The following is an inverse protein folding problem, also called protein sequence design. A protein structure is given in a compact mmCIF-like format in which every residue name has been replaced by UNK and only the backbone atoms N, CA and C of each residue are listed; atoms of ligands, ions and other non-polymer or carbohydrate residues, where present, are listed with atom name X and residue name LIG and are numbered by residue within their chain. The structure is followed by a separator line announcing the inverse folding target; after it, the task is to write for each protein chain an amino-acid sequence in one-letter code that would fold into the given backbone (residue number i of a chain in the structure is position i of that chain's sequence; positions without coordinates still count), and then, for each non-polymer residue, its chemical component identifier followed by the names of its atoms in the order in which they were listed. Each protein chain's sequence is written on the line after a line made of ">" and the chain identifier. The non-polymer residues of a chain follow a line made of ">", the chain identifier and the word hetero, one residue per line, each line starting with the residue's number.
data_IF_360505086229
#
_entry.id   IF_360505086229
#
_cell.length_a   1.000
_cell.length_b   1.000
_cell.length_c   1.000
_cell.angle_alpha   90.00
_cell.angle_beta   90.00
_cell.angle_gamma   90.00
#
_symmetry.space_group_name_H-M   'P 1'
#
loop_
_entity.id
_entity.type
_entity.pdbx_description
1 polymer ?
#
# COMPACT_ATOMS: atom_id res chain seq x y z
N UNK A 1 -1.18 9.11 -25.68
CA UNK A 1 -0.49 9.59 -24.19
C UNK A 1 -0.50 8.76 -22.79
N UNK A 2 0.32 8.82 -22.23
CA UNK A 2 -0.14 7.37 -21.15
C UNK A 2 -1.04 8.17 -19.75
N UNK A 3 -2.04 7.40 -19.78
CA UNK A 3 -3.01 8.47 -18.86
C UNK A 3 -2.66 8.51 -17.65
N UNK A 4 -2.78 9.41 -17.28
CA UNK A 4 -2.32 10.61 -15.43
C UNK A 4 -2.79 9.92 -14.66
N UNK A 5 -3.86 8.27 -15.22
CA UNK A 5 -4.71 7.59 -13.66
C UNK A 5 -3.99 6.75 -13.35
N UNK A 6 -4.49 5.93 -11.89
CA UNK A 6 -3.13 5.51 -11.34
C UNK A 6 -5.02 4.69 -10.03
N UNK A 7 -5.29 3.59 -10.68
CA UNK A 7 -6.58 2.97 -10.21
C UNK A 7 -6.60 1.79 -9.61
N UNK A 8 -6.61 1.69 -7.90
CA UNK A 8 -5.41 0.42 -7.16
C UNK A 8 -6.47 0.38 -5.93
N UNK A 9 -5.97 -0.98 -5.36
CA UNK A 9 -6.85 -1.35 -4.01
C UNK A 9 -5.69 -1.18 -2.85
N UNK A 10 -6.46 -1.61 -2.00
CA UNK A 10 -5.33 -1.71 -0.51
C UNK A 10 -5.62 -2.97 -0.12
N UNK A 11 -4.65 -4.38 -0.34
CA UNK A 11 -5.35 -5.59 0.22
C UNK A 11 -4.32 -5.64 1.29
N UNK A 12 -5.12 -6.38 2.49
CA UNK A 12 -4.27 -6.51 3.87
C UNK A 12 -5.09 -7.71 4.45
N UNK A 13 -4.53 -8.55 5.68
CA UNK A 13 -5.49 -8.89 6.30
C UNK A 13 -6.08 -7.73 7.52
N UNK A 14 -7.42 -8.28 8.54
CA UNK A 14 -7.62 -7.32 9.61
C UNK A 14 -6.92 -6.38 10.27
N UNK A 15 -6.76 -5.58 10.75
CA UNK A 15 -5.99 -4.86 11.80
C UNK A 15 -4.53 -4.75 11.00
N UNK A 16 -4.38 -5.24 9.92
CA UNK A 16 -2.50 -4.74 9.39
C UNK A 16 -2.76 -2.82 9.36
N UNK A 17 -3.82 -2.43 9.51
CA UNK A 17 -3.75 -1.03 8.98
C UNK A 17 -4.10 -0.36 7.67
N UNK A 18 -4.80 -1.08 7.42
CA UNK A 18 -5.07 -0.62 6.10
C UNK A 18 -6.40 0.71 5.83
N UNK A 19 -7.49 0.88 6.73
CA UNK A 19 -8.07 2.23 7.34
C UNK A 19 -7.23 3.62 7.66
N UNK A 20 -6.15 2.97 8.40
CA UNK A 20 -4.96 4.21 8.78
C UNK A 20 -4.28 4.68 7.33
N UNK A 21 -3.83 3.64 6.77
CA UNK A 21 -2.82 4.05 5.33
C UNK A 21 -3.71 4.64 4.41
N UNK A 22 -5.14 4.00 4.34
CA UNK A 22 -6.05 4.83 3.64
C UNK A 22 -6.10 6.55 3.99
N UNK A 23 -6.46 6.80 5.15
CA UNK A 23 -6.62 8.10 5.79
C UNK A 23 -5.14 9.21 5.27
N UNK A 24 -4.30 8.50 5.70
CA UNK A 24 -3.07 8.89 5.42
C UNK A 24 -2.54 9.41 3.91
N UNK A 25 -2.99 8.38 2.61
CA UNK A 25 -2.13 8.81 1.57
C UNK A 25 -3.83 9.81 0.84
N UNK A 26 -5.02 9.93 1.86
CA UNK A 26 -5.91 10.67 1.02
C UNK A 26 -5.54 12.36 2.01
N UNK A 27 -5.09 12.03 2.83
CA UNK A 27 -4.07 13.80 3.63
C UNK A 27 -2.92 13.93 2.39
N UNK A 28 -2.11 13.38 2.11
CA UNK A 28 -1.30 13.51 1.28
C UNK A 28 -1.50 13.61 0.19
N UNK A 29 -2.42 13.33 -0.95
CA UNK A 29 -3.38 13.68 -1.47
C UNK A 29 -3.95 15.33 -1.61
N UNK A 30 -4.15 16.05 -0.09
CA UNK A 30 -4.99 17.21 -0.04
C UNK A 30 -6.51 16.76 0.14
N UNK A 31 -6.87 15.57 0.30
CA UNK A 31 -7.96 15.25 0.41
C UNK A 31 -8.98 15.08 1.48
N UNK A 32 -8.63 16.72 1.96
CA UNK A 32 -8.96 16.23 3.88
C UNK A 32 -10.32 15.87 4.44
N UNK A 33 -11.42 16.49 3.17
CA UNK A 33 -12.95 15.98 3.86
C UNK A 33 -12.49 14.71 3.88
N UNK A 34 -12.58 13.66 2.72
CA UNK A 34 -12.20 12.39 3.03
C UNK A 34 -11.65 11.78 3.52
N UNK A 35 -10.17 12.07 3.76
CA UNK A 35 -9.39 11.83 4.78
C UNK A 35 -9.92 11.75 6.76
N UNK A 36 -11.16 12.66 6.61
CA UNK A 36 -12.17 13.22 7.92
C UNK A 36 -13.42 11.93 8.29
N UNK A 37 -13.33 11.25 6.46
CA UNK A 37 -14.80 10.34 6.85
C UNK A 37 -14.36 8.95 7.00
N UNK A 38 -12.97 8.72 6.24
CA UNK A 38 -12.53 7.29 6.49
C UNK A 38 -12.08 7.14 8.27
N UNK A 39 -11.39 8.29 8.41
CA UNK A 39 -11.75 8.24 9.99
C UNK A 39 -12.18 7.87 11.31
N UNK A 40 -13.51 8.95 10.55
CA UNK A 40 -14.93 8.69 11.56
C UNK A 40 -15.41 7.52 11.71
N UNK A 41 -14.90 6.68 10.17
CA UNK A 41 -15.72 5.16 9.83
C UNK A 41 -14.90 4.41 10.62
N UNK A 42 -13.58 4.72 10.38
CA UNK A 42 -12.45 3.30 11.53
C UNK A 42 -12.76 3.40 12.73
N UNK A 43 -13.14 4.75 13.59
CA UNK A 43 -13.19 5.27 15.06
C UNK A 43 -14.45 4.88 15.34
N UNK A 44 -15.66 4.58 14.63
CA UNK A 44 -17.32 3.92 14.54
C UNK A 44 -16.98 2.56 14.50
N UNK A 45 -16.36 2.14 13.84
CA UNK A 45 -16.30 0.30 13.49
C UNK A 45 -15.54 -0.03 14.83
N UNK A 46 -14.52 0.12 15.72
CA UNK A 46 -13.53 0.37 16.55
C UNK A 46 -14.27 0.21 17.94
N UNK A 47 -15.61 0.85 18.12
CA UNK A 47 -16.30 1.63 19.23
C UNK A 47 -16.90 0.12 19.21
N UNK A 48 -17.75 -0.44 17.98
CA UNK A 48 -18.64 -0.93 18.37
C UNK A 48 -18.38 -2.73 17.51
N UNK A 49 -18.38 -3.89 17.97
CA UNK A 49 -18.43 -5.18 17.46
C UNK A 49 -19.57 -5.29 16.65
N UNK A 50 -20.41 -4.99 17.03
CA UNK A 50 -21.88 -5.00 16.09
C UNK A 50 -22.27 -3.90 15.10
N UNK A 51 -21.18 -2.77 14.96
CA UNK A 51 -21.58 -1.80 13.77
C UNK A 51 -21.74 -2.84 12.10
N UNK A 52 -21.44 -3.62 11.61
CA UNK A 52 -21.43 -4.44 10.35
C UNK A 52 -23.17 -4.63 10.73
N UNK A 53 -23.70 -5.37 11.79
CA UNK A 53 -24.94 -5.85 11.99
C UNK A 53 -26.19 -4.45 11.12
N UNK A 54 -25.26 -3.39 12.05
CA UNK A 54 -26.55 -2.52 11.79
C UNK A 54 -26.40 -1.30 10.19
N UNK A 55 -25.06 -1.59 9.79
CA UNK A 55 -25.09 -1.45 8.36
C UNK A 55 -26.11 -2.22 7.29
N UNK A 56 -25.58 -3.68 7.64
CA UNK A 56 -26.55 -4.29 6.62
C UNK A 56 -27.85 -4.28 7.07
N UNK A 57 -28.30 -3.91 8.70
CA UNK A 57 -30.10 -3.47 8.92
C UNK A 57 -30.41 -2.27 8.07
N UNK A 58 -29.58 -1.42 8.01
CA UNK A 58 -29.94 0.03 7.46
C UNK A 58 -30.42 -0.01 5.97
N UNK A 59 -29.47 -0.96 5.39
CA UNK A 59 -29.39 -0.58 3.71
C UNK A 59 -28.36 0.11 3.41
N UNK A 60 -27.29 0.61 4.43
CA UNK A 60 -26.66 1.33 4.24
C UNK A 60 -25.32 0.36 3.60
N UNK A 61 -24.85 0.13 2.33
CA UNK A 61 -24.35 -0.63 1.79
C UNK A 61 -23.00 -0.32 2.50
N UNK A 62 -22.43 -1.98 2.98
CA UNK A 62 -20.66 -2.12 3.50
C UNK A 62 -19.91 -2.19 2.09
N UNK A 63 -20.39 -1.17 1.19
CA UNK A 63 -20.12 -1.78 -0.47
C UNK A 63 -18.68 -0.54 0.05
N UNK A 64 -17.33 -1.32 -0.61
CA UNK A 64 -16.39 -0.41 -1.01
C UNK A 64 -16.85 0.72 -1.85
N UNK A 65 -16.41 1.56 -0.98
CA UNK A 65 -15.98 3.08 -1.76
C UNK A 65 -14.85 3.61 -2.05
N UNK A 66 -15.46 4.17 -3.94
CA UNK A 66 -14.18 4.39 -4.31
C UNK A 66 -14.26 5.85 -4.16
N UNK A 67 -12.55 6.17 -3.66
CA UNK A 67 -12.15 7.11 -3.54
C UNK A 67 -11.24 8.23 -4.40
N UNK A 68 -11.67 9.32 -5.24
CA UNK A 68 -10.74 9.82 -6.11
C UNK A 68 -10.37 11.13 -5.37
N UNK A 69 -8.70 11.55 -5.37
CA UNK A 69 -7.97 12.49 -5.57
C UNK A 69 -6.96 12.57 -6.01
N UNK A 70 -6.49 13.56 -6.00
CA UNK A 70 -5.53 14.35 -7.04
C UNK A 70 -4.10 15.38 -6.53
N UNK A 71 -3.15 14.65 -6.88
CA UNK A 71 -1.85 15.57 -6.60
C UNK A 71 -0.75 15.73 -7.86
N UNK A 72 -0.05 16.48 -7.82
CA UNK A 72 0.60 16.77 -8.98
C UNK A 72 2.11 15.95 -8.48
N UNK A 73 2.72 15.35 -9.54
CA UNK A 73 4.24 14.57 -9.34
C UNK A 73 4.89 14.94 -11.18
N UNK A 74 6.11 15.49 -9.90
CA UNK A 74 6.89 16.15 -11.35
C UNK A 74 6.37 16.50 -12.21
N UNK A 75 5.85 17.72 -11.91
CA UNK A 75 4.70 18.49 -12.85
C UNK A 75 3.37 18.32 -13.73
N UNK A 76 2.69 17.04 -13.13
CA UNK A 76 1.77 16.39 -13.79
C UNK A 76 0.65 16.18 -12.83
N UNK A 77 -0.14 16.48 -12.96
CA UNK A 77 -1.38 15.98 -12.07
C UNK A 77 -1.55 14.60 -12.24
N UNK A 78 -1.75 13.62 -11.05
CA UNK A 78 -2.29 12.20 -10.92
C UNK A 78 -3.57 12.29 -10.81
N UNK A 79 -3.94 11.48 -11.29
CA UNK A 79 -5.46 11.41 -10.52
C UNK A 79 -5.44 9.88 -10.00
N UNK A 80 -5.49 9.64 -8.57
CA UNK A 80 -5.89 8.36 -8.12
C UNK A 80 -7.02 8.00 -7.66
N UNK A 81 -7.29 6.88 -7.89
CA UNK A 81 -8.65 6.03 -7.37
C UNK A 81 -8.65 5.07 -6.81
N UNK A 82 -8.69 5.10 -5.60
CA UNK A 82 -8.34 4.05 -4.47
C UNK A 82 -9.78 3.33 -3.97
N UNK A 83 -9.38 2.35 -4.70
CA UNK A 83 -10.86 1.25 -4.42
C UNK A 83 -10.84 0.61 -2.68
N UNK A 84 -11.57 0.89 -1.72
CA UNK A 84 -11.92 0.48 -0.72
C UNK A 84 -12.42 -1.27 -0.74
N UNK A 85 -11.16 -1.93 -0.62
CA UNK A 85 -11.75 -3.79 -0.27
C UNK A 85 -12.27 -4.25 1.07
N UNK A 86 -13.13 -4.41 1.27
CA UNK A 86 -13.37 -5.30 3.13
C UNK A 86 -12.96 -6.09 3.82
N UNK A 87 -12.03 -5.38 4.60
CA UNK A 87 -11.31 -6.18 5.88
C UNK A 87 -11.22 -7.33 6.70
N UNK A 88 -12.87 -7.78 7.56
CA UNK A 88 -12.91 -7.92 8.02
C UNK A 88 -13.97 -9.07 7.47
N UNK A 89 -14.53 -10.33 8.53
CA UNK A 89 -14.94 -11.34 8.36
C UNK A 89 -15.90 -11.71 6.92
N UNK A 90 -16.28 -10.13 6.67
CA UNK A 90 -16.70 -9.82 5.09
C UNK A 90 -16.18 -10.11 3.91
N UNK A 91 -15.13 -11.44 4.12
CA UNK A 91 -14.42 -11.99 2.95
C UNK A 91 -15.13 -12.27 2.04
N UNK A 92 -16.18 -11.74 1.48
CA UNK A 92 -17.11 -11.81 0.29
C UNK A 92 -16.62 -11.92 -1.18
N UNK A 93 -17.23 -12.81 -2.48
CA UNK A 93 -16.93 -12.47 -3.59
C UNK A 93 -17.10 -10.74 -4.22
N UNK A 94 -17.60 -9.66 -3.40
CA UNK A 94 -17.54 -8.25 -3.61
C UNK A 94 -15.91 -8.05 -3.71
N UNK A 95 -14.84 -8.50 -2.51
CA UNK A 95 -13.85 -7.92 -2.55
C UNK A 95 -12.86 -8.62 -3.80
N UNK A 96 -12.87 -9.83 -4.26
CA UNK A 96 -12.84 -10.21 -5.69
C UNK A 96 -13.08 -9.23 -6.89
N UNK A 97 -14.67 -9.18 -6.96
CA UNK A 97 -14.69 -8.09 -7.74
C UNK A 97 -14.50 -7.08 -8.24
N UNK A 98 -13.83 -6.50 -6.66
CA UNK A 98 -13.20 -5.09 -6.42
C UNK A 98 -11.78 -4.88 -7.08
N UNK A 99 -11.50 -6.30 -7.02
CA UNK A 99 -10.08 -6.59 -7.48
C UNK A 99 -9.78 -6.56 -9.15
N UNK A 100 -11.09 -7.02 -9.63
CA UNK A 100 -11.06 -6.79 -11.34
C UNK A 100 -11.37 -5.35 -11.92
N UNK A 101 -11.21 -4.56 -11.21
CA UNK A 101 -11.67 -3.47 -11.62
C UNK A 101 -10.19 -1.92 -11.03
N UNK A 102 -9.20 -2.97 -10.71
CA UNK A 102 -7.92 -2.19 -10.34
C UNK A 102 -6.91 -2.47 -11.34
N UNK A 103 -6.03 -1.47 -11.71
CA UNK A 103 -5.07 -1.62 -12.36
C UNK A 103 -3.65 -2.11 -11.84
N UNK A 104 -3.58 -1.96 -10.24
CA UNK A 104 -2.67 -2.59 -9.20
C UNK A 104 -3.32 -2.51 -8.06
N UNK A 105 -2.29 -3.09 -6.69
CA UNK A 105 -2.79 -3.40 -5.62
C UNK A 105 -1.68 -2.54 -4.51
N UNK A 106 -1.78 -2.54 -3.25
CA UNK A 106 -0.81 -2.13 -2.33
C UNK A 106 -1.33 -3.10 -1.20
N UNK A 107 -0.71 -3.98 -0.82
CA UNK A 107 -0.63 -5.37 -0.10
C UNK A 107 -0.10 -4.46 1.58
N UNK A 108 -0.64 -4.25 2.47
CA UNK A 108 -0.41 -4.14 3.61
C UNK A 108 -0.17 -4.98 4.61
N UNK A 109 0.84 -5.60 5.10
CA UNK A 109 1.46 -6.60 6.18
C UNK A 109 1.67 -5.80 7.74
N UNK A 110 1.22 -6.25 8.32
CA UNK A 110 1.88 -5.52 10.33
C UNK A 110 3.27 -6.77 10.21
N UNK A 111 4.29 -5.35 10.50
CA UNK A 111 5.32 -6.02 10.46
C UNK A 111 5.82 -7.14 12.18
N UNK A 112 4.47 -7.03 13.18
CA UNK A 112 5.18 -7.39 14.01
C UNK A 112 4.26 -9.27 13.55
N UNK A 113 3.07 -9.39 12.56
CA UNK A 113 3.01 -10.21 12.28
C UNK A 113 3.20 -11.64 11.24
N UNK A 114 3.97 -10.78 9.91
CA UNK A 114 3.60 -10.92 8.86
C UNK A 114 2.38 -11.47 8.21
N UNK A 115 2.82 -12.33 6.93
CA UNK A 115 1.63 -12.54 6.29
C UNK A 115 0.72 -13.75 6.93
N UNK A 116 -0.41 -12.92 6.87
CA UNK A 116 -1.32 -13.63 7.70
C UNK A 116 -2.72 -14.47 6.51
N UNK A 117 -3.57 -15.44 6.78
CA UNK A 117 -4.09 -16.26 6.11
C UNK A 117 -4.96 -15.46 4.84
N UNK A 118 -5.75 -14.23 5.22
CA UNK A 118 -6.07 -13.26 4.40
C UNK A 118 -5.53 -12.59 3.27
N UNK A 119 -4.17 -11.89 4.01
CA UNK A 119 -2.91 -11.50 2.97
C UNK A 119 -2.73 -12.37 1.65
N UNK A 120 -2.58 -13.84 2.00
CA UNK A 120 -2.26 -15.12 0.92
C UNK A 120 -3.45 -15.00 -0.14
N UNK A 121 -4.84 -14.84 0.49
CA UNK A 121 -6.19 -15.03 -0.31
C UNK A 121 -6.39 -14.35 -1.03
N UNK A 122 -5.63 -13.17 -0.57
CA UNK A 122 -6.12 -11.40 -1.62
C UNK A 122 -4.89 -11.72 -2.71
N UNK A 123 -3.40 -11.99 -2.28
CA UNK A 123 -2.21 -12.05 -2.94
C UNK A 123 -2.96 -13.25 -4.32
N UNK A 124 -3.37 -13.99 -3.65
CA UNK A 124 -3.41 -15.18 -4.75
C UNK A 124 -4.10 -14.92 -6.11
N UNK A 125 -5.57 -13.93 -5.80
CA UNK A 125 -6.38 -13.41 -6.64
C UNK A 125 -5.55 -11.89 -7.31
N UNK A 126 -4.93 -11.66 -7.16
CA UNK A 126 -4.18 -10.56 -7.71
C UNK A 126 -2.88 -10.98 -8.85
N UNK A 127 -2.65 -12.09 -8.14
CA UNK A 127 -1.58 -13.11 -9.05
C UNK A 127 -2.47 -13.53 -10.52
N UNK A 128 -3.79 -14.19 -10.02
CA UNK A 128 -4.99 -14.54 -11.13
C UNK A 128 -4.90 -13.99 -12.39
N UNK A 129 -4.66 -12.56 -11.67
CA UNK A 129 -5.54 -11.46 -13.08
C UNK A 129 -3.84 -10.44 -13.05
N UNK A 130 -3.25 -10.62 -13.02
CA UNK A 130 -1.91 -9.95 -13.54
C UNK A 130 -1.66 -8.55 -12.47
N UNK A 131 -2.51 -8.16 -11.68
CA UNK A 131 -2.15 -7.36 -10.96
C UNK A 131 -0.64 -7.21 -10.10
N UNK A 132 -0.03 -5.91 -10.44
CA UNK A 132 1.09 -5.79 -9.81
C UNK A 132 0.67 -5.52 -8.43
N UNK A 133 1.98 -5.74 -7.80
CA UNK A 133 1.94 -5.76 -6.12
C UNK A 133 3.05 -4.46 -5.28
N UNK A 134 2.30 -3.63 -5.01
CA UNK A 134 3.45 -2.66 -3.80
C UNK A 134 3.14 -3.32 -2.48
N UNK A 135 4.50 -3.61 -2.07
CA UNK A 135 4.28 -4.08 -0.60
C UNK A 135 4.41 -3.11 0.80
N UNK A 136 3.84 -2.98 1.63
CA UNK A 136 3.90 -1.96 2.64
C UNK A 136 4.04 -2.67 3.70
N UNK A 137 5.09 -2.90 4.31
CA UNK A 137 5.42 -3.03 5.65
C UNK A 137 5.30 -2.54 6.91
N UNK A 138 3.77 -2.43 7.65
CA UNK A 138 3.59 -0.90 8.32
C UNK A 138 3.38 -1.21 9.59
N UNK A 139 3.86 -0.38 10.74
CA UNK A 139 3.16 -0.71 12.31
C UNK A 139 5.10 -0.64 12.79
N UNK A 140 6.52 -0.20 12.10
CA UNK A 140 7.47 -0.51 12.45
C UNK A 140 8.01 0.15 13.56
N UNK A 141 6.88 1.54 14.20
CA UNK A 141 6.48 1.98 15.57
C UNK A 141 6.93 0.66 16.66
N UNK A 142 6.33 0.12 16.27
CA UNK A 142 6.00 -1.50 17.06
C UNK A 142 7.44 -2.24 17.10
N UNK A 143 7.44 -3.29 18.05
CA UNK A 143 8.39 -4.39 17.93
C UNK A 143 7.49 -5.23 16.88
N UNK A 144 8.38 -5.95 16.62
CA UNK A 144 8.02 -6.55 15.06
C UNK A 144 9.19 -7.37 14.73
N UNK A 145 8.96 -8.33 13.74
CA UNK A 145 10.08 -9.25 12.88
C UNK A 145 11.19 -8.82 12.43
N UNK A 146 12.10 -9.28 12.68
CA UNK A 146 13.50 -8.63 11.65
C UNK A 146 13.32 -7.88 10.57
N UNK A 147 13.88 -7.16 9.65
CA UNK A 147 13.97 -7.15 7.96
C UNK A 147 14.12 -8.09 7.46
N UNK A 148 14.62 -8.64 7.76
CA UNK A 148 15.22 -10.15 6.45
C UNK A 148 14.09 -11.31 7.18
N UNK A 149 13.36 -11.59 7.94
CA UNK A 149 12.95 -12.35 8.12
C UNK A 149 10.95 -12.15 7.27
N UNK A 150 11.32 -11.07 7.23
CA UNK A 150 10.29 -9.97 7.11
C UNK A 150 10.16 -10.14 5.32
N UNK A 151 11.24 -9.80 5.07
CA UNK A 151 11.47 -9.73 3.11
C UNK A 151 11.55 -10.86 2.71
N UNK A 152 11.95 -12.46 3.41
CA UNK A 152 12.03 -13.92 2.74
C UNK A 152 11.20 -14.05 2.92
N UNK A 153 9.94 -13.93 4.03
CA UNK A 153 8.98 -14.68 4.45
C UNK A 153 7.68 -13.92 3.14
N UNK A 154 8.10 -13.05 2.52
CA UNK A 154 7.36 -12.39 1.61
C UNK A 154 7.52 -12.76 0.42
N UNK A 155 9.16 -13.21 -0.14
CA UNK A 155 9.81 -13.79 -1.13
C UNK A 155 9.08 -15.34 -1.23
N UNK A 156 9.50 -15.73 -0.22
CA UNK A 156 8.85 -17.30 -0.08
C UNK A 156 7.33 -17.46 0.06
N UNK A 157 6.37 -16.96 0.41
CA UNK A 157 4.98 -16.73 0.73
C UNK A 157 4.04 -16.67 -0.74
N UNK A 158 4.95 -15.42 -1.15
CA UNK A 158 4.36 -14.90 -2.44
C UNK A 158 4.78 -15.61 -3.88
N UNK A 159 6.04 -15.98 -3.40
CA UNK A 159 7.23 -16.48 -4.50
C UNK A 159 7.32 -15.41 -5.57
N UNK A 160 7.46 -14.42 -5.27
CA UNK A 160 7.82 -13.39 -5.78
C UNK A 160 9.15 -12.79 -5.27
N UNK A 161 9.97 -12.28 -6.37
CA UNK A 161 10.91 -10.75 -5.84
C UNK A 161 10.84 -10.20 -5.22
N UNK A 162 11.50 -9.75 -4.12
CA UNK A 162 11.48 -8.83 -3.32
C UNK A 162 12.75 -7.68 -3.16
N UNK A 163 12.23 -6.53 -3.23
CA UNK A 163 13.37 -5.41 -3.82
C UNK A 163 12.63 -4.46 -2.39
N UNK A 164 13.94 -4.33 -1.49
CA UNK A 164 13.30 -3.04 -0.40
C UNK A 164 14.00 -1.87 -1.24
N UNK A 165 12.85 -0.82 -1.02
CA UNK A 165 13.06 0.50 -1.73
C UNK A 165 13.43 1.26 -0.09
N UNK A 166 13.28 1.29 1.05
CA UNK A 166 13.85 1.83 1.95
C UNK A 166 14.02 0.48 3.27
N UNK A 167 14.70 1.28 4.22
CA UNK A 167 14.31 0.31 5.81
C UNK A 167 14.40 1.34 7.02
N UNK A 168 14.17 0.55 7.85
CA UNK A 168 14.05 1.33 8.82
C UNK A 168 15.01 0.64 10.12
N UNK A 169 15.65 1.76 10.89
CA UNK A 169 16.43 2.07 11.66
C UNK A 169 16.01 1.69 12.89
N UNK A 170 16.10 0.77 13.19
CA UNK A 170 15.38 -0.09 14.69
C UNK A 170 14.18 -0.51 14.57
N UNK A 171 13.41 -0.97 15.62
CA UNK A 171 11.68 -1.25 15.17
C UNK A 171 11.33 -0.83 17.27
N UNK A 172 9.90 -0.79 16.50
CA UNK A 172 9.47 -0.60 18.64
C UNK A 172 9.99 0.49 19.27
N UNK A 173 10.37 0.30 19.93
CA UNK A 173 11.24 1.38 21.65
C UNK A 173 12.51 1.77 21.10
N UNK A 174 13.05 1.15 19.79
CA UNK A 174 14.20 1.60 19.27
C UNK A 174 14.25 2.35 17.86
N UNK A 175 13.53 2.29 17.62
CA UNK A 175 13.15 3.15 16.03
C UNK A 175 13.48 4.89 16.30
N UNK A 176 14.00 4.63 15.26
CA UNK A 176 15.38 6.04 14.88
C UNK A 176 14.59 6.52 13.65
N UNK A 177 13.78 6.11 12.36
CA UNK A 177 13.38 6.60 11.71
C UNK A 177 13.54 5.74 10.19
N UNK A 178 13.46 6.23 8.79
CA UNK A 178 13.44 5.13 7.93
C UNK A 178 14.31 5.94 6.73
N UNK A 179 15.18 4.89 6.63
CA UNK A 179 16.33 5.50 5.61
C UNK A 179 15.71 4.88 4.35
N UNK A 180 15.60 6.16 3.48
CA UNK A 180 15.46 5.74 1.74
C UNK A 180 16.50 5.39 1.02
N UNK A 181 16.16 4.38 0.25
CA UNK A 181 17.91 3.53 -0.54
C UNK A 181 18.01 4.85 -1.70
N UNK A 182 16.68 5.06 -2.33
CA UNK A 182 17.39 6.21 -3.41
C UNK A 182 17.83 7.76 -2.82
N UNK A 183 17.47 8.28 -2.31
CA UNK A 183 17.51 9.49 -1.68
C UNK A 183 19.10 9.80 -0.84
N UNK A 184 19.41 8.36 -0.37
CA UNK A 184 20.20 7.64 0.87
C UNK A 184 19.92 9.27 2.56
N UNK A 185 18.54 9.55 2.34
CA UNK A 185 18.19 10.10 3.59
C UNK A 185 17.39 9.50 4.64
N UNK A 186 17.32 9.65 5.62
CA UNK A 186 16.59 9.10 7.04
C UNK A 186 15.58 10.42 7.19
N UNK A 187 14.22 9.54 6.95
CA UNK A 187 13.08 10.67 7.83
C UNK A 187 13.06 10.47 9.08
N UNK A 188 13.14 11.21 10.12
CA UNK A 188 13.07 11.65 11.55
C UNK A 188 12.38 11.62 12.30
N UNK A 189 11.44 10.68 13.31
CA UNK A 189 10.91 11.24 14.21
C UNK A 189 10.64 12.89 14.91
N UNK A 190 9.38 13.50 15.06
CA UNK A 190 9.67 14.31 15.27
C UNK A 190 8.40 14.87 16.86
N UNK A 191 8.50 15.17 17.96
CA UNK A 191 7.54 15.73 18.65
C UNK A 191 7.99 14.97 19.74
N UNK A 192 7.05 15.39 20.14
CA UNK A 192 6.20 13.92 21.80
C UNK A 192 5.44 13.08 20.99
N UNK A 193 4.80 12.84 20.39
CA UNK A 193 4.04 11.72 19.20
C UNK A 193 5.09 10.72 18.66
N UNK A 194 6.58 11.39 18.36
CA UNK A 194 7.32 10.40 17.32
C UNK A 194 6.82 10.27 16.22
N UNK A 195 6.20 11.28 15.51
CA UNK A 195 5.48 11.33 14.32
C UNK A 195 6.72 11.66 12.80
N UNK A 196 6.22 11.71 11.67
CA UNK A 196 7.43 12.02 10.29
C UNK A 196 6.67 13.62 10.04
N UNK A 197 7.05 14.98 10.38
CA UNK A 197 6.59 16.53 10.32
C UNK A 197 7.27 17.00 9.07
N UNK A 198 8.44 15.82 8.47
CA UNK A 198 8.56 16.89 7.06
C UNK A 198 10.13 16.67 7.02
N UNK A 199 10.59 16.28 8.50
CA UNK A 199 12.39 16.50 8.27
C UNK A 199 12.97 15.32 8.00
N UNK A 200 14.02 15.52 7.01
CA UNK A 200 15.13 14.44 6.55
C UNK A 200 16.28 14.59 6.81
N UNK A 201 17.38 13.93 7.19
CA UNK A 201 18.43 14.03 7.44
C UNK A 201 19.54 13.20 6.54
N UNK A 202 20.84 13.79 6.28
CA UNK A 202 21.54 12.69 5.42
C UNK A 202 21.97 11.35 6.26
N UNK A 203 21.60 10.36 6.05
CA UNK A 203 22.50 9.12 6.45
C UNK A 203 23.76 9.40 7.49
N UNK A 204 23.92 9.48 9.09
CA UNK A 204 24.56 9.82 9.79
C UNK A 204 25.30 8.47 9.94
N UNK A 205 26.45 8.31 11.11
CA UNK A 205 26.83 7.08 11.64
C UNK A 205 25.70 6.46 12.39
N UNK A 206 25.37 5.02 12.24
CA UNK A 206 25.14 4.40 12.65
C UNK A 206 26.07 3.38 13.30
N UNK A 207 25.02 2.58 14.46
CA UNK A 207 26.24 1.65 15.28
C UNK A 207 26.47 0.41 14.49
N UNK A 208 27.38 -0.25 14.33
CA UNK A 208 27.75 -1.45 13.22
C UNK A 208 27.05 -2.40 12.97
N UNK A 209 26.43 -2.78 14.24
CA UNK A 209 25.34 -4.28 13.71
C UNK A 209 23.92 -3.52 12.82
N UNK A 210 23.82 -2.07 12.86
CA UNK A 210 22.97 -1.47 11.89
C UNK A 210 23.48 -1.09 10.49
N UNK A 211 24.53 -1.04 10.74
CA UNK A 211 25.19 -0.39 9.73
C UNK A 211 25.40 -1.41 8.82
N UNK A 212 25.58 -2.68 8.85
CA UNK A 212 25.74 -4.13 8.28
C UNK A 212 24.20 -4.90 7.95
N UNK A 213 23.44 -4.63 9.27
CA UNK A 213 22.09 -4.73 8.34
C UNK A 213 21.38 -3.86 7.42
N UNK A 214 21.53 -2.89 7.31
CA UNK A 214 21.02 -2.22 6.07
C UNK A 214 21.86 -2.29 4.70
N UNK A 215 23.42 -2.42 4.91
CA UNK A 215 24.41 -2.72 3.73
C UNK A 215 23.81 -3.56 3.29
N UNK A 216 23.37 -5.19 4.27
CA UNK A 216 22.86 -6.46 3.51
C UNK A 216 21.53 -6.06 2.99
N UNK A 217 20.44 -5.65 3.57
CA UNK A 217 19.89 -5.30 3.45
C UNK A 217 19.20 -4.63 1.70
N UNK A 218 20.33 -4.61 1.46
CA UNK A 218 21.11 -3.38 0.16
C UNK A 218 21.04 -4.18 -1.11
N UNK A 219 21.93 -5.08 -0.82
CA UNK A 219 22.68 -5.61 -1.57
C UNK A 219 22.06 -7.40 -1.51
N UNK A 220 21.26 -7.66 -0.43
CA UNK A 220 21.45 -9.14 -0.20
C UNK A 220 19.71 -9.13 -1.62
N UNK A 221 19.42 -8.54 -2.03
CA UNK A 221 18.12 -8.58 -2.24
C UNK A 221 18.03 -7.80 -4.04
N UNK A 222 17.18 -8.41 -4.91
CA UNK A 222 17.44 -7.57 -6.34
C UNK A 222 16.58 -6.26 -6.04
N UNK A 223 17.68 -5.18 -6.79
CA UNK A 223 17.16 -4.35 -7.86
C UNK A 223 15.81 -3.65 -7.88
N UNK A 224 15.48 -2.90 -8.03
CA UNK A 224 13.93 -2.87 -8.25
C UNK A 224 14.22 -2.11 -10.13
N UNK A 225 12.85 -3.44 -10.72
CA UNK A 225 12.69 -3.40 -12.40
C UNK A 225 11.22 -3.52 -12.07
N UNK A 226 11.30 -1.93 -12.91
CA UNK A 226 9.72 -1.81 -13.42
C UNK A 226 9.02 -2.57 -14.33
N UNK A 227 9.78 -3.77 -15.04
CA UNK A 227 8.51 -4.18 -15.87
C UNK A 227 8.42 -5.54 -15.55
N UNK A 228 9.47 -5.98 -14.57
CA UNK A 228 8.97 -7.17 -13.49
C UNK A 228 8.03 -7.34 -12.61
N UNK A 229 8.27 -6.02 -12.16
CA UNK A 229 7.19 -4.86 -11.21
C UNK A 229 5.70 -5.02 -11.85
N UNK A 230 5.61 -4.72 -12.93
CA UNK A 230 4.39 -4.57 -13.50
C UNK A 230 4.02 -5.83 -14.59
N UNK A 231 4.49 -7.01 -14.71
CA UNK A 231 4.55 -7.88 -14.78
C UNK A 231 3.75 -9.10 -13.67
N UNK A 232 4.27 -8.66 -12.51
CA UNK A 232 3.60 -9.41 -11.33
C UNK A 232 4.76 -10.18 -10.74
N UNK A 233 5.88 -10.31 -11.21
CA UNK A 233 6.84 -11.39 -10.83
C UNK A 233 7.62 -10.55 -10.04
N UNK A 234 7.95 -9.50 -9.14
CA UNK A 234 8.83 -8.20 -8.48
C UNK A 234 7.41 -7.36 -7.82
N UNK A 235 7.95 -7.97 -6.03
CA UNK A 235 7.23 -6.88 -5.35
C UNK A 235 8.25 -5.43 -4.60
N UNK A 236 7.69 -4.33 -5.00
CA UNK A 236 8.68 -3.41 -4.00
C UNK A 236 8.13 -3.06 -2.79
N UNK A 237 9.16 -3.13 -1.86
CA UNK A 237 8.74 -3.35 -0.60
C UNK A 237 9.50 -2.00 0.07
N UNK A 238 7.93 -1.29 0.92
CA UNK A 238 8.03 -0.18 1.73
C UNK A 238 7.76 -0.57 3.69
N UNK A 239 8.84 -0.07 4.14
CA UNK A 239 8.57 0.05 5.40
C UNK A 239 8.04 1.57 6.09
N UNK A 240 7.10 1.24 6.83
CA UNK A 240 6.01 2.11 7.71
C UNK A 240 5.71 2.12 8.27
N UNK A 241 5.29 3.48 9.10
CA UNK A 241 4.25 3.58 10.10
C UNK A 241 3.82 4.52 9.37
N UNK A 242 2.39 4.28 9.03
CA UNK A 242 0.83 4.67 8.64
C UNK A 242 0.09 5.80 9.73
N UNK A 243 0.47 5.14 10.72
CA UNK A 243 0.11 5.86 12.22
C UNK A 243 0.64 6.70 12.67
N UNK A 244 2.34 6.83 12.40
CA UNK A 244 3.37 8.14 12.70
C UNK A 244 3.96 9.09 11.37
N UNK A 245 2.88 8.73 10.30
CA UNK A 245 3.32 9.17 9.06
C UNK A 245 4.50 9.15 8.48
N UNK A 246 5.46 7.83 9.01
CA UNK A 246 6.72 7.02 7.95
C UNK A 246 6.33 6.64 6.79
N UNK A 247 6.84 6.58 5.77
CA UNK A 247 6.69 5.60 4.76
C UNK A 247 5.52 6.33 3.58
N UNK A 248 4.43 7.07 3.96
CA UNK A 248 3.20 6.98 3.31
C UNK A 248 3.79 8.11 1.91
N UNK A 249 4.84 8.77 2.02
CA UNK A 249 5.06 9.94 0.94
C UNK A 249 5.56 9.36 0.35
N UNK A 250 6.82 8.36 0.37
CA UNK A 250 7.43 7.24 -0.54
C UNK A 250 6.41 6.44 -1.55
N UNK A 251 5.54 5.74 -0.61
CA UNK A 251 4.65 5.12 -1.04
C UNK A 251 3.78 6.03 -2.38
N UNK A 252 3.48 6.95 -1.65
CA UNK A 252 2.09 7.75 -2.91
C UNK A 252 3.23 7.95 -3.96
N UNK A 253 4.47 8.74 -4.11
CA UNK A 253 5.34 8.66 -5.17
C UNK A 253 5.36 7.72 -6.22
N UNK A 254 5.53 6.25 -4.87
CA UNK A 254 6.18 4.93 -6.27
C UNK A 254 4.87 4.45 -6.53
N UNK A 255 3.51 4.71 -6.33
CA UNK A 255 2.38 4.45 -6.73
C UNK A 255 2.14 5.58 -8.19
N UNK A 256 2.37 6.68 -8.50
CA UNK A 256 2.33 7.46 -8.80
C UNK A 256 3.51 7.11 -10.11
N UNK A 257 4.58 6.77 -10.00
CA UNK A 257 5.78 6.80 -10.98
C UNK A 257 5.52 5.15 -11.25
N UNK A 258 4.88 4.28 -10.58
CA UNK A 258 5.47 3.14 -11.16
C UNK A 258 4.08 1.97 -11.42
N UNK A 259 3.01 2.25 -10.25
CA UNK A 259 1.81 1.73 -10.59
C UNK A 259 1.20 1.93 -12.48
N UNK A 260 0.71 1.03 -12.78
CA UNK A 260 0.24 1.06 -14.49
C UNK A 260 -0.62 1.63 -14.27
N UNK A 261 -0.95 2.88 -15.71
CA UNK A 261 -2.39 3.58 -16.01
C UNK A 261 -2.98 2.28 -16.12
N UNK A 262 -4.72 2.82 -16.73
CA UNK A 262 -5.32 2.02 -17.07
C UNK A 262 -5.19 1.04 -18.30
N UNK A 263 -4.64 -0.03 -18.36
CA UNK A 263 -4.49 -1.67 -18.94
C UNK A 263 -5.50 -1.73 -19.93
N UNK A 264 -5.04 -1.98 -21.01
CA UNK A 264 -6.27 -2.96 -22.35
C UNK A 264 -7.30 -3.79 -21.68
N UNK A 265 -8.33 -4.06 -21.61
CA UNK A 265 -9.41 -4.62 -20.81
C UNK A 265 -10.16 -6.42 -21.72
N UNK A 266 -10.00 -7.10 -21.84
CA UNK A 266 -10.68 -8.39 -22.33
C UNK A 266 -12.25 -8.08 -22.49
N UNK A 267 -12.58 -8.44 -23.86
CA UNK A 267 -14.34 -8.09 -24.12
C UNK A 267 -13.99 -9.52 -25.11
N UNK A 268 -15.53 -9.83 -25.28
CA UNK A 268 -15.93 -10.94 -26.67
C UNK A 268 -15.43 -10.08 -27.79
N UNK A 269 -15.39 -8.94 -28.22
CA UNK A 269 -15.03 -8.50 -29.49
C UNK A 269 -12.90 -8.57 -29.48
N UNK A 270 -12.78 -8.91 -28.78
CA UNK A 270 -10.92 -8.43 -28.34
C UNK A 270 -10.67 -7.71 -26.96
N UNK A 271 -9.60 -7.08 -27.52
CA UNK A 271 -9.09 -6.52 -26.21
C UNK A 271 -9.54 -5.04 -26.58
N UNK A 272 -10.05 -4.39 -25.83
CA UNK A 272 -10.93 -2.63 -25.53
C UNK A 272 -9.33 -1.72 -25.14
N UNK A 273 -9.08 -1.35 -25.69
CA UNK A 273 -8.09 0.43 -25.39
C UNK A 273 -8.16 0.81 -24.83
N UNK A 274 -8.08 1.61 -23.76
CA UNK A 274 -8.25 2.69 -22.61
C UNK A 274 -7.98 3.91 -23.37
N UNK A 275 -7.71 4.06 -24.93
CA UNK A 275 -7.29 4.90 -25.70
C UNK A 275 -9.06 4.62 -26.92
N UNK A 276 -9.30 3.47 -26.80
CA UNK A 276 -10.89 3.88 -27.51
C UNK A 276 -11.43 4.91 -27.46
N UNK A 277 -12.00 5.43 -28.45
CA UNK A 277 -12.96 6.96 -28.65
C UNK A 277 -14.00 6.40 -28.11
N UNK A 278 -15.00 5.46 -27.75
CA UNK A 278 -16.22 5.03 -27.39
C UNK A 278 -16.13 4.77 -25.76
N UNK A 279 -17.20 5.08 -25.63
CA UNK A 279 -17.07 4.82 -23.57
C UNK A 279 -17.73 3.27 -23.65
N UNK A 280 -16.62 2.58 -23.20
CA UNK A 280 -16.75 1.16 -22.52
C UNK A 280 -16.71 1.38 -21.54
N UNK A 281 -17.14 0.39 -20.65
CA UNK A 281 -17.11 0.36 -19.38
C UNK A 281 -17.56 -1.63 -18.74
N UNK A 282 -17.60 -2.38 -17.85
CA UNK A 282 -18.35 -3.40 -16.87
C UNK A 282 -18.71 -2.86 -15.80
N UNK A 283 -19.89 -3.76 -15.70
CA UNK A 283 -19.80 -3.52 -14.02
C UNK A 283 -19.33 -4.89 -13.36
N UNK A 284 -18.73 -4.04 -12.33
CA UNK A 284 -17.77 -5.06 -11.50
C UNK A 284 -18.34 -4.91 -9.76
N UNK A 285 -19.49 -4.21 -10.29
CA UNK A 285 -20.53 -3.95 -8.73
C UNK A 285 -21.51 -3.10 -8.74
#
# INVERSE_FOLDING_TARGET
>A
MTSNRRTFAIISHPDAGKTTLTEKLLLQGGAIHLAGEVKARGAARRARSDWMKIEQQRGISVTSSVMTFEKDFDGETITFNLLDTPGHEDFSEDTYRTLTAVDSAIMVIDAAKGIEPQTRKLFEVCRLRSVPIITFINKVDREGRSIFETLDEVADALALDVSPQNAPLGMGGLFRGILDFDSETVSIPEGGSKEFLGTREPLGALPDELAEEIELARIGYPEFDLEAYRNGDLTPVFFGSALKNFGVEELIAAIARWAPPPRPQPSEQGEISPEHDEVTGFIFK
#
